data_IF_917860513064
#
_entry.id   IF_917860513064
#
_cell.length_a   1.000
_cell.length_b   1.000
_cell.length_c   1.000
_cell.angle_alpha   90.00
_cell.angle_beta   90.00
_cell.angle_gamma   90.00
#
_symmetry.space_group_name_H-M   'P 1'
#
loop_
_entity.id
_entity.type
_entity.pdbx_description
1 polymer ?
#
# COMPACT_ATOMS: atom_id res chain seq x y z
N UNK A 1 -13.71 21.17 -7.17
CA UNK A 1 -14.72 20.57 -7.35
C UNK A 1 -15.88 21.10 -6.41
N UNK A 2 -16.30 20.55 -4.92
CA UNK A 2 -17.38 21.23 -4.35
C UNK A 2 -18.16 22.72 -4.44
N UNK A 3 -16.94 23.40 -4.43
CA UNK A 3 -17.15 24.92 -4.85
C UNK A 3 -18.14 25.25 -6.17
N UNK A 4 -17.97 24.20 -7.42
CA UNK A 4 -18.50 24.26 -8.39
C UNK A 4 -19.69 23.45 -8.14
N UNK A 5 -20.09 22.15 -7.74
CA UNK A 5 -20.97 21.47 -7.38
C UNK A 5 -22.10 22.46 -6.87
N UNK A 6 -21.96 23.47 -6.00
CA UNK A 6 -22.73 24.28 -5.24
C UNK A 6 -23.26 25.42 -5.82
N UNK A 7 -22.24 25.86 -6.63
CA UNK A 7 -22.41 27.15 -7.64
C UNK A 7 -23.38 26.70 -9.18
N UNK A 8 -23.45 25.24 -9.13
CA UNK A 8 -24.47 25.04 -10.13
C UNK A 8 -26.02 24.89 -9.54
N UNK A 9 -25.64 24.08 -8.39
CA UNK A 9 -27.19 23.70 -7.75
C UNK A 9 -27.79 25.26 -7.76
N UNK A 10 -27.34 26.40 -6.94
CA UNK A 10 -27.40 27.68 -7.00
C UNK A 10 -27.76 28.29 -8.54
N UNK A 11 -27.49 28.36 -9.00
CA UNK A 11 -27.25 28.60 -10.63
C UNK A 11 -28.66 27.87 -11.03
N UNK A 12 -28.71 26.71 -11.18
CA UNK A 12 -30.22 25.93 -11.51
C UNK A 12 -31.45 26.30 -10.47
N UNK A 13 -31.37 26.53 -9.33
CA UNK A 13 -31.82 27.16 -7.98
C UNK A 13 -32.44 28.25 -8.29
N UNK A 14 -31.66 29.11 -9.45
CA UNK A 14 -32.30 30.90 -9.81
C UNK A 14 -33.20 30.85 -11.07
N UNK A 15 -32.88 29.74 -11.97
CA UNK A 15 -33.53 29.48 -13.47
C UNK A 15 -34.92 29.24 -12.78
N UNK A 16 -35.52 30.55 -13.03
CA UNK A 16 -37.13 30.44 -13.35
C UNK A 16 -37.21 29.83 -14.18
N UNK A 17 -38.40 28.60 -14.40
CA UNK A 17 -38.94 27.68 -15.28
C UNK A 17 -40.35 28.46 -15.81
N UNK A 18 -39.69 29.09 -16.96
CA UNK A 18 -41.21 29.09 -17.52
C UNK A 18 -42.09 28.93 -18.06
N UNK A 19 -43.60 29.41 -17.48
CA UNK A 19 -44.72 28.98 -17.15
C UNK A 19 -45.82 27.79 -18.18
N UNK A 20 -44.53 27.16 -18.99
CA UNK A 20 -44.86 26.28 -20.13
C UNK A 20 -45.39 24.80 -20.16
N UNK A 21 -44.10 23.91 -19.09
CA UNK A 21 -43.39 22.88 -19.22
C UNK A 21 -43.59 22.23 -17.85
N UNK A 22 -45.29 21.40 -17.51
CA UNK A 22 -45.09 20.60 -16.60
C UNK A 22 -43.98 19.40 -15.79
N UNK A 23 -43.03 19.00 -16.96
CA UNK A 23 -42.18 18.45 -16.58
C UNK A 23 -40.80 18.62 -16.59
N UNK A 24 -40.91 19.92 -16.80
CA UNK A 24 -39.22 20.90 -16.48
C UNK A 24 -38.88 20.96 -15.10
N UNK A 25 -40.12 21.58 -14.39
CA UNK A 25 -40.24 21.93 -12.99
C UNK A 25 -39.87 20.42 -11.83
N UNK A 26 -40.68 19.30 -12.16
CA UNK A 26 -39.89 18.28 -11.79
C UNK A 26 -38.52 17.96 -11.44
N UNK A 27 -37.83 17.58 -13.05
CA UNK A 27 -36.78 17.17 -13.44
C UNK A 27 -35.42 18.16 -12.92
N UNK A 28 -35.66 19.53 -12.33
CA UNK A 28 -34.93 20.35 -12.54
C UNK A 28 -34.65 20.20 -10.67
N UNK A 29 -35.44 20.17 -10.09
CA UNK A 29 -35.68 20.30 -8.68
C UNK A 29 -34.61 18.39 -8.06
N UNK A 30 -35.31 17.80 -9.23
CA UNK A 30 -34.46 16.48 -8.72
C UNK A 30 -33.08 16.72 -9.17
N UNK A 31 -32.52 17.57 -10.33
CA UNK A 31 -30.95 18.00 -10.51
C UNK A 31 -30.84 18.57 -9.42
N UNK A 32 -31.09 19.67 -8.55
CA UNK A 32 -30.94 20.39 -7.97
C UNK A 32 -30.82 19.62 -6.75
N UNK A 33 -31.44 18.69 -5.96
CA UNK A 33 -32.04 17.15 -4.93
C UNK A 33 -30.46 16.29 -4.91
N UNK A 34 -29.90 16.46 -6.10
CA UNK A 34 -29.35 15.40 -6.57
C UNK A 34 -27.61 16.26 -6.49
N UNK A 35 -27.43 16.87 -6.86
CA UNK A 35 -26.08 17.86 -6.48
C UNK A 35 -26.16 18.60 -5.10
N UNK A 36 -27.03 18.87 -4.40
CA UNK A 36 -27.01 19.10 -2.87
C UNK A 36 -26.56 17.64 -2.04
N UNK A 37 -27.23 16.61 -2.57
CA UNK A 37 -26.72 15.27 -2.24
C UNK A 37 -25.22 14.77 -2.31
N UNK A 38 -24.87 15.10 -3.48
CA UNK A 38 -23.42 14.96 -3.70
C UNK A 38 -22.26 16.07 -3.18
N UNK A 39 -22.82 17.34 -2.93
CA UNK A 39 -21.90 17.93 -2.30
C UNK A 39 -22.25 17.56 -0.92
N UNK A 40 -23.35 17.17 0.14
CA UNK A 40 -23.41 16.53 1.03
C UNK A 40 -22.39 15.04 1.28
N UNK A 41 -22.20 14.19 0.32
CA UNK A 41 -21.73 13.12 0.46
C UNK A 41 -19.91 13.42 0.43
N UNK A 42 -19.56 14.27 -0.26
CA UNK A 42 -18.30 15.19 -0.34
C UNK A 42 -18.19 15.50 0.75
N UNK A 43 -18.60 16.35 1.47
CA UNK A 43 -18.33 16.86 2.72
C UNK A 43 -18.53 15.74 3.84
N UNK A 44 -19.28 15.20 3.83
CA UNK A 44 -18.82 13.71 5.00
C UNK A 44 -17.38 13.25 4.39
N UNK A 45 -16.87 13.00 3.38
CA UNK A 45 -15.61 12.58 2.72
C UNK A 45 -14.65 13.28 3.46
N UNK A 46 -15.05 14.69 2.97
CA UNK A 46 -13.85 15.48 3.28
C UNK A 46 -14.49 16.11 4.61
N UNK A 47 -15.42 16.39 5.50
CA UNK A 47 -15.39 16.84 6.63
C UNK A 47 -15.27 15.67 7.69
N UNK A 48 -14.63 14.09 7.18
CA UNK A 48 -13.75 13.17 8.22
C UNK A 48 -12.19 14.24 8.28
N UNK A 49 -11.82 14.65 9.38
CA UNK A 49 -10.70 15.61 9.32
C UNK A 49 -10.11 14.08 9.12
N UNK A 50 -8.58 14.06 8.31
CA UNK A 50 -7.63 13.04 7.82
C UNK A 50 -7.51 12.82 9.67
N UNK A 51 -7.25 11.57 9.78
CA UNK A 51 -6.80 11.09 11.35
C UNK A 51 -5.63 11.46 11.61
N UNK A 52 -6.21 12.68 12.56
CA UNK A 52 -4.28 13.50 12.83
C UNK A 52 -3.52 11.91 13.34
N UNK A 53 -2.96 11.64 12.51
CA UNK A 53 -1.92 10.60 12.60
C UNK A 53 -0.77 10.38 13.26
N UNK A 54 -1.33 10.56 15.24
CA UNK A 54 0.10 10.59 16.45
C UNK A 54 0.77 10.03 16.11
N UNK A 55 2.16 10.51 15.73
CA UNK A 55 3.44 9.63 15.24
C UNK A 55 3.02 8.44 16.63
N UNK A 56 3.15 7.40 15.66
CA UNK A 56 3.46 5.89 16.93
C UNK A 56 4.51 5.90 17.90
N UNK A 57 4.51 5.75 19.53
CA UNK A 57 5.58 5.55 20.08
C UNK A 57 6.77 4.71 19.71
N UNK A 58 8.04 4.54 19.51
CA UNK A 58 9.12 3.59 19.54
C UNK A 58 8.59 1.97 19.42
N UNK A 59 8.54 1.53 18.19
CA UNK A 59 8.42 -0.06 18.17
C UNK A 59 9.21 -0.65 18.83
N UNK A 60 8.31 -1.85 20.02
CA UNK A 60 9.28 -2.67 20.86
C UNK A 60 9.43 -4.23 19.62
N UNK A 61 10.79 -4.57 19.22
CA UNK A 61 11.15 -5.25 18.88
C UNK A 61 10.58 -6.59 19.58
N UNK A 62 9.20 -7.80 19.97
CA UNK A 62 8.86 -8.61 20.52
C UNK A 62 9.28 -10.11 20.27
N UNK A 63 9.50 -9.74 19.09
CA UNK A 63 9.58 -11.55 18.68
C UNK A 63 10.58 -10.79 17.16
N UNK A 64 11.48 -11.82 16.54
CA UNK A 64 12.07 -12.16 15.48
C UNK A 64 11.20 -11.55 14.25
N UNK A 65 11.49 -10.43 13.32
CA UNK A 65 10.53 -10.50 12.19
C UNK A 65 11.50 -9.87 11.16
N UNK A 66 10.78 -10.13 9.88
CA UNK A 66 11.65 -9.84 8.76
C UNK A 66 10.67 -9.05 7.60
N UNK A 67 11.00 -8.15 7.54
CA UNK A 67 10.77 -6.80 6.59
C UNK A 67 11.73 -7.38 5.12
N UNK A 68 10.57 -7.29 3.95
CA UNK A 68 11.27 -7.98 2.23
C UNK A 68 11.02 -6.98 1.40
N UNK A 69 12.08 -6.18 0.54
CA UNK A 69 11.81 -5.76 -0.65
C UNK A 69 12.58 -6.20 -1.89
N UNK A 70 11.96 -5.91 -3.06
CA UNK A 70 12.44 -7.02 -4.07
C UNK A 70 13.75 -5.75 -4.73
N UNK A 71 15.03 -6.31 -5.00
CA UNK A 71 15.91 -5.53 -5.68
C UNK A 71 16.33 -6.36 -6.55
N UNK A 72 17.61 -5.88 -7.24
CA UNK A 72 18.34 -6.57 -8.62
C UNK A 72 18.76 -8.12 -8.19
N UNK A 73 19.04 -8.12 -7.25
CA UNK A 73 19.66 -8.96 -6.29
C UNK A 73 18.84 -10.61 -5.97
N UNK A 74 17.13 -10.03 -6.39
CA UNK A 74 16.16 -10.83 -5.70
C UNK A 74 15.63 -10.25 -4.98
N UNK A 75 15.83 -10.25 -3.56
CA UNK A 75 15.64 -9.88 -2.68
C UNK A 75 16.44 -9.49 -1.30
N UNK A 76 16.07 -8.36 -0.67
CA UNK A 76 17.10 -7.62 0.59
C UNK A 76 15.60 -7.80 1.62
N UNK A 77 16.51 -8.00 2.61
CA UNK A 77 15.70 -8.66 4.11
C UNK A 77 16.24 -7.62 5.06
N UNK A 78 15.38 -6.60 5.80
CA UNK A 78 16.03 -6.37 7.11
C UNK A 78 15.35 -6.98 8.29
N UNK A 79 16.28 -7.82 8.75
CA UNK A 79 15.90 -8.81 10.30
C UNK A 79 15.68 -7.91 11.60
N UNK A 80 14.79 -7.78 12.08
CA UNK A 80 14.87 -7.23 13.28
C UNK A 80 14.73 -8.38 14.44
N UNK A 81 15.38 -8.14 15.31
CA UNK A 81 15.81 -9.75 16.77
C UNK A 81 15.13 -8.80 17.97
N UNK A 82 14.57 -9.28 18.77
CA UNK A 82 14.54 -8.63 20.28
C UNK A 82 16.34 -8.21 20.69
N UNK A 83 16.19 -6.88 21.52
CA UNK A 83 17.31 -6.02 22.19
C UNK A 83 18.48 -5.95 20.73
N UNK A 84 18.68 -6.53 19.83
CA UNK A 84 19.24 -6.56 18.42
C UNK A 84 19.74 -5.15 18.12
N UNK A 85 20.93 -4.22 18.53
CA UNK A 85 21.27 -2.70 18.30
C UNK A 85 21.12 -2.33 17.05
N UNK A 86 20.97 -3.15 15.89
CA UNK A 86 20.94 -2.90 14.49
C UNK A 86 20.24 -3.72 13.81
N UNK A 87 19.24 -3.30 12.43
CA UNK A 87 18.96 -4.30 12.21
C UNK A 87 20.28 -5.27 10.77
N UNK A 88 19.94 -6.62 11.02
CA UNK A 88 20.70 -7.60 9.94
C UNK A 88 19.87 -7.35 8.79
N UNK A 89 21.05 -6.33 7.87
CA UNK A 89 20.20 -7.26 6.04
C UNK A 89 21.00 -8.22 5.67
N UNK A 90 20.16 -8.87 5.15
CA UNK A 90 20.06 -10.07 4.29
C UNK A 90 19.89 -10.59 2.80
N UNK A 91 20.31 -10.84 1.71
CA UNK A 91 20.37 -10.69 0.12
C UNK A 91 19.62 -12.12 0.24
N UNK A 92 19.11 -12.73 -0.58
CA UNK A 92 18.63 -14.05 -1.33
C UNK A 92 18.05 -13.73 -2.74
N UNK A 93 18.27 -14.57 -3.55
CA UNK A 93 17.39 -14.04 -4.97
C UNK A 93 16.33 -14.47 -5.26
N UNK A 94 15.71 -15.69 -3.93
CA UNK A 94 14.18 -15.81 -3.87
C UNK A 94 13.42 -15.72 -2.42
N UNK A 95 12.04 -15.16 -2.71
CA UNK A 95 11.60 -15.19 -1.11
C UNK A 95 11.87 -16.25 -0.07
N UNK A 96 11.72 -17.38 -0.98
CA UNK A 96 11.46 -18.99 -0.19
C UNK A 96 13.08 -19.23 0.66
N UNK A 97 14.37 -18.84 -0.18
CA UNK A 97 15.37 -19.01 -0.14
C UNK A 97 16.05 -17.69 1.10
N UNK A 98 15.56 -16.75 0.78
CA UNK A 98 15.65 -15.73 1.82
C UNK A 98 15.49 -16.03 3.21
N UNK A 99 13.99 -16.27 3.58
CA UNK A 99 13.12 -17.00 4.39
C UNK A 99 14.19 -18.28 4.77
N UNK A 100 14.42 -19.18 4.54
CA UNK A 100 15.24 -20.10 5.29
C UNK A 100 16.53 -19.83 5.49
N UNK A 101 16.92 -19.19 5.00
CA UNK A 101 18.37 -18.68 5.40
C UNK A 101 17.92 -18.47 6.70
N UNK A 102 17.25 -17.44 6.66
CA UNK A 102 17.16 -16.34 8.08
C UNK A 102 16.50 -17.43 9.05
N UNK A 103 15.70 -18.76 8.90
CA UNK A 103 15.32 -19.46 9.57
C UNK A 103 16.46 -20.41 9.85
N UNK A 104 17.16 -20.76 9.85
CA UNK A 104 18.38 -21.76 10.32
C UNK A 104 18.97 -21.18 11.26
N UNK A 105 18.78 -19.89 11.32
CA UNK A 105 19.54 -18.95 12.93
C UNK A 105 18.83 -18.63 13.90
N UNK A 106 17.32 -17.64 13.17
CA UNK A 106 16.79 -17.04 14.01
C UNK A 106 15.39 -17.66 13.84
N UNK A 107 14.35 -17.58 14.58
CA UNK A 107 12.92 -18.10 14.55
C UNK A 107 11.87 -17.00 14.46
N UNK A 108 12.37 -16.54 13.30
CA UNK A 108 11.12 -15.09 12.80
C UNK A 108 9.51 -15.68 12.57
N UNK A 109 8.64 -14.73 12.84
CA UNK A 109 7.45 -14.95 13.37
C UNK A 109 6.57 -14.22 12.31
N UNK A 110 6.97 -13.29 12.20
CA UNK A 110 6.43 -12.43 11.02
C UNK A 110 6.94 -12.09 9.81
N UNK A 111 6.69 -11.58 8.93
CA UNK A 111 7.48 -11.69 7.08
C UNK A 111 6.53 -10.70 6.62
N UNK A 112 7.07 -9.35 6.83
CA UNK A 112 6.49 -8.17 5.88
C UNK A 112 7.08 -8.14 4.25
N UNK A 113 6.02 -7.71 3.47
CA UNK A 113 6.68 -8.13 1.91
C UNK A 113 6.46 -6.88 1.19
N UNK A 114 7.13 -5.95 0.62
CA UNK A 114 6.44 -5.24 -0.30
C UNK A 114 6.08 -5.37 -1.42
N UNK A 115 5.16 -6.46 -1.97
CA UNK A 115 4.14 -6.82 -2.75
C UNK A 115 3.10 -7.06 -2.36
N UNK A 116 1.85 -6.94 -3.45
CA UNK A 116 0.57 -7.23 -3.31
C UNK A 116 0.80 -8.82 -2.54
N UNK A 117 -0.11 -9.37 -1.90
CA UNK A 117 -0.76 -10.22 -1.17
C UNK A 117 -2.11 -10.44 -1.74
N UNK A 118 -2.93 -11.64 -2.26
CA UNK A 118 -4.00 -11.80 -2.07
C UNK A 118 -4.38 -10.88 -3.70
N UNK A 119 -4.30 -11.98 -4.68
CA UNK A 119 -4.74 -11.32 -6.07
C UNK A 119 -6.06 -11.19 -6.22
N UNK A 120 -6.76 -10.04 -7.21
CA UNK A 120 -8.17 -9.96 -7.17
C UNK A 120 -8.66 -11.01 -8.18
N UNK A 121 -9.74 -11.74 -8.72
CA UNK A 121 -10.52 -11.99 -9.49
C UNK A 121 -10.81 -11.55 -10.54
N UNK A 122 -11.71 -10.34 -10.43
CA UNK A 122 -12.49 -9.38 -11.38
C UNK A 122 -12.71 -8.54 -10.88
N UNK A 123 -12.26 -7.42 -9.43
CA UNK A 123 -11.94 -6.52 -9.06
C UNK A 123 -11.38 -5.47 -8.80
N UNK A 124 -11.25 -4.49 -8.46
CA UNK A 124 -10.32 -4.01 -7.86
C UNK A 124 -9.93 -3.81 -6.68
N UNK A 125 -9.01 -4.10 -5.94
CA UNK A 125 -8.65 -4.22 -4.81
C UNK A 125 -8.64 -2.90 -3.74
N UNK A 126 -9.28 -3.21 -2.83
CA UNK A 126 -9.34 -2.46 -1.52
C UNK A 126 -8.29 -1.99 -0.85
N UNK A 127 -7.32 -2.16 -0.84
CA UNK A 127 -5.86 -2.65 -0.22
C UNK A 127 -5.20 -0.88 -1.22
N UNK A 128 -5.39 -1.25 -2.19
CA UNK A 128 -5.11 -0.25 -2.86
C UNK A 128 -5.55 1.23 -3.21
N UNK A 129 -6.91 1.10 -3.34
CA UNK A 129 -8.04 2.07 -2.83
C UNK A 129 -7.17 3.15 -2.08
N UNK A 130 -6.91 2.41 -0.68
CA UNK A 130 -7.26 2.60 0.43
C UNK A 130 -6.16 3.16 1.02
N UNK A 131 -4.63 2.51 0.27
CA UNK A 131 -3.00 3.13 0.59
C UNK A 131 -3.02 4.48 -0.24
N UNK A 132 -3.42 4.51 -1.56
CA UNK A 132 -3.55 5.77 -2.20
C UNK A 132 -4.59 7.07 -1.31
N UNK A 133 -5.47 6.53 -0.95
CA UNK A 133 -6.20 7.69 -0.09
C UNK A 133 -5.03 7.99 1.39
N UNK A 134 -4.14 7.27 1.83
CA UNK A 134 -3.76 7.45 3.20
C UNK A 134 -2.33 7.88 2.73
N UNK A 135 -1.68 8.39 1.50
CA UNK A 135 -0.72 9.17 1.02
C UNK A 135 -1.11 10.22 0.39
N UNK A 136 -1.36 10.99 1.07
CA UNK A 136 -1.96 12.34 -0.19
C UNK A 136 -0.62 13.19 -0.43
N UNK A 137 -0.43 13.31 -1.90
CA UNK A 137 1.02 13.46 -2.37
C UNK A 137 1.61 13.28 -3.20
N UNK A 138 1.11 11.83 -2.74
CA UNK A 138 2.47 10.77 -3.03
C UNK A 138 1.63 9.34 -3.34
N UNK A 139 -0.02 9.67 -3.62
CA UNK A 139 -0.60 8.50 -3.94
C UNK A 139 -0.05 7.55 -5.59
N UNK A 140 0.60 8.30 -5.91
CA UNK A 140 1.44 7.61 -7.59
C UNK A 140 2.63 6.51 -7.36
N UNK A 141 2.77 6.47 -6.00
CA UNK A 141 3.51 5.55 -5.20
C UNK A 141 2.89 4.11 -5.51
N UNK A 142 1.63 3.89 -4.97
CA UNK A 142 0.85 3.10 -5.18
C UNK A 142 0.19 2.51 -6.56
N UNK A 143 0.66 1.38 -6.98
CA UNK A 143 0.24 1.23 -7.88
C UNK A 143 -1.06 0.08 -8.11
N UNK A 144 -1.88 -0.33 -9.41
CA UNK A 144 -3.11 -1.13 -9.00
C UNK A 144 -2.12 -2.23 -9.19
N UNK A 145 -2.86 -3.39 -8.58
CA UNK A 145 -2.70 -4.56 -8.67
C UNK A 145 -3.79 -4.75 -9.60
N UNK A 146 -2.93 -6.20 -10.75
CA UNK A 146 -3.61 -6.25 -11.68
C UNK A 146 -5.01 -7.72 -11.37
N UNK A 147 -5.41 -7.72 -12.02
CA UNK A 147 -6.24 -9.24 -11.51
C UNK A 147 -5.44 -10.34 -11.86
N UNK A 148 -5.73 -11.61 -10.64
CA UNK A 148 -4.82 -12.78 -11.09
C UNK A 148 -4.81 -13.14 -12.69
N UNK A 149 -6.13 -13.39 -13.49
CA UNK A 149 -5.95 -13.91 -14.59
C UNK A 149 -4.76 -12.48 -16.21
N UNK A 150 -4.77 -11.47 -15.58
CA UNK A 150 -3.57 -10.30 -16.24
C UNK A 150 -2.86 -10.54 -15.67
N UNK A 151 -2.10 -11.32 -14.43
CA UNK A 151 -0.53 -11.72 -13.93
C UNK A 151 -0.34 -13.07 -14.59
N UNK A 152 -1.31 -13.62 -15.29
CA UNK A 152 -0.88 -15.19 -16.15
C UNK A 152 -0.47 -14.83 -16.90
N UNK A 153 -0.67 -13.67 -17.92
CA UNK A 153 -0.66 -13.09 -19.14
C UNK A 153 1.38 -13.23 -19.51
N UNK A 154 1.05 -13.53 -20.90
CA UNK A 154 2.83 -13.60 -21.34
C UNK A 154 3.18 -12.18 -21.53
N UNK A 155 2.43 -11.35 -21.86
CA UNK A 155 3.11 -10.19 -22.38
C UNK A 155 1.88 -8.89 -21.91
N UNK A 156 2.71 -7.52 -21.39
CA UNK A 156 1.89 -6.67 -20.83
C UNK A 156 0.68 -5.89 -21.78
N UNK A 157 0.45 -6.61 -23.10
CA UNK A 157 -0.22 -5.98 -23.82
C UNK A 157 -1.62 -7.22 -23.75
N UNK A 158 -1.30 -8.37 -23.38
CA UNK A 158 -2.26 -9.46 -23.18
C UNK A 158 -2.67 -9.22 -21.78
N UNK A 159 -2.04 -8.59 -21.14
CA UNK A 159 -2.35 -8.64 -19.55
C UNK A 159 -3.50 -7.52 -19.18
N UNK A 160 -2.87 -6.33 -20.19
CA UNK A 160 -4.26 -5.20 -20.54
C UNK A 160 -5.42 -5.24 -21.23
N UNK A 161 -5.05 -6.23 -22.21
CA UNK A 161 -6.53 -6.65 -22.56
C UNK A 161 -7.21 -7.86 -21.33
N UNK A 162 -6.92 -8.41 -20.61
CA UNK A 162 -7.30 -9.31 -19.86
C UNK A 162 -8.05 -7.93 -18.69
N UNK A 163 -7.01 -7.30 -18.17
CA UNK A 163 -7.65 -6.80 -17.35
C UNK A 163 -8.51 -6.11 -17.51
N UNK A 164 -8.70 -5.18 -18.67
CA UNK A 164 -10.00 -4.10 -19.22
C UNK A 164 -11.03 -5.23 -18.94
N UNK A 165 -10.90 -5.92 -19.37
CA UNK A 165 -12.37 -6.78 -19.90
C UNK A 165 -12.46 -7.27 -18.41
N UNK A 166 -12.01 -7.31 -17.54
CA UNK A 166 -12.46 -7.59 -16.19
C UNK A 166 -13.01 -6.50 -15.34
N UNK A 167 -11.80 -5.55 -14.91
CA UNK A 167 -12.01 -4.76 -14.38
C UNK A 167 -12.48 -3.03 -14.96
N UNK A 168 -12.23 -2.86 -16.03
CA UNK A 168 -12.43 -1.25 -17.07
C UNK A 168 -10.86 -0.89 -17.21
N UNK A 169 -9.77 -1.40 -16.08
CA UNK A 169 -8.77 -0.53 -15.52
C UNK A 169 -7.51 -1.44 -16.99
N UNK A 170 -6.50 -0.48 -17.44
CA UNK A 170 -5.23 -0.55 -17.93
C UNK A 170 -4.25 -0.84 -17.32
N UNK A 171 -3.15 -1.71 -17.76
CA UNK A 171 -2.16 -2.34 -17.36
C UNK A 171 -0.88 -1.22 -16.82
N UNK A 172 -0.58 -0.75 -15.74
CA UNK A 172 0.75 0.33 -15.26
C UNK A 172 1.94 -0.51 -16.24
N UNK A 173 2.87 0.00 -16.39
CA UNK A 173 4.23 -0.50 -16.15
C UNK A 173 4.81 -1.04 -15.19
N UNK A 174 4.78 -0.29 -14.66
CA UNK A 174 5.11 -1.12 -13.13
C UNK A 174 4.57 -2.18 -12.18
N UNK A 175 3.07 -1.80 -12.50
CA UNK A 175 2.40 -3.28 -11.96
C UNK A 175 2.54 -4.65 -12.83
N UNK A 176 3.19 -4.59 -14.14
CA UNK A 176 3.18 -5.66 -15.17
C UNK A 176 5.13 -5.67 -14.71
N UNK A 177 5.72 -4.39 -14.52
CA UNK A 177 7.44 -5.10 -14.17
C UNK A 177 7.26 -5.89 -12.94
N UNK A 178 6.70 -5.74 -12.13
CA UNK A 178 6.44 -6.44 -10.75
C UNK A 178 6.42 -7.74 -10.74
N UNK A 179 5.69 -8.61 -11.75
CA UNK A 179 4.79 -9.65 -12.17
C UNK A 179 5.44 -10.77 -11.82
N UNK A 180 6.55 -11.05 -12.17
CA UNK A 180 7.71 -12.10 -12.12
C UNK A 180 7.52 -11.96 -9.81
N UNK A 181 7.98 -11.24 -9.55
CA UNK A 181 8.06 -10.90 -8.01
C UNK A 181 6.40 -11.25 -7.19
N UNK A 182 5.27 -10.82 -8.11
CA UNK A 182 4.24 -11.33 -7.42
C UNK A 182 3.53 -12.70 -7.53
N UNK A 183 4.39 -13.10 -8.79
CA UNK A 183 3.88 -14.55 -9.29
C UNK A 183 4.78 -15.32 -8.27
N UNK A 184 5.77 -14.79 -7.75
CA UNK A 184 6.97 -15.75 -7.25
C UNK A 184 6.40 -15.87 -5.41
N UNK A 185 6.03 -14.77 -5.03
CA UNK A 185 4.93 -15.04 -3.55
C UNK A 185 3.98 -15.05 -3.97
N UNK A 186 3.33 -14.98 -4.52
CA UNK A 186 1.99 -15.89 -4.73
C UNK A 186 2.04 -17.01 -4.48
N UNK A 187 3.10 -17.95 -5.52
CA UNK A 187 3.28 -19.12 -5.30
C UNK A 187 3.93 -19.40 -4.38
N UNK A 188 4.72 -18.85 -3.63
CA UNK A 188 5.16 -19.35 -2.17
C UNK A 188 4.57 -19.56 -1.36
N UNK A 189 3.67 -19.03 -1.15
CA UNK A 189 2.26 -18.36 -0.37
C UNK A 189 1.64 -19.57 -0.19
N UNK A 190 1.24 -19.98 -1.00
CA UNK A 190 0.41 -21.22 -1.52
C UNK A 190 1.10 -22.53 -1.24
N UNK A 191 2.60 -22.84 -0.90
CA UNK A 191 2.75 -23.49 0.33
C UNK A 191 2.61 -23.62 1.18
N UNK A 192 1.83 -23.04 2.04
CA UNK A 192 1.83 -22.41 3.44
C UNK A 192 2.89 -22.13 4.46
N UNK A 193 3.64 -21.60 4.31
CA UNK A 193 4.42 -21.04 4.76
C UNK A 193 4.07 -21.20 6.63
N UNK A 194 5.38 -22.01 7.23
CA UNK A 194 4.82 -21.52 8.92
C UNK A 194 5.07 -20.16 9.31
N UNK A 195 5.22 -19.31 8.71
CA UNK A 195 5.34 -17.83 9.38
C UNK A 195 4.07 -16.68 9.12
N UNK A 196 3.71 -15.81 10.03
CA UNK A 196 2.89 -15.08 9.51
C UNK A 196 3.26 -14.17 7.92
N UNK A 197 2.60 -13.67 7.17
CA UNK A 197 3.29 -13.26 6.04
C UNK A 197 2.04 -11.67 5.75
N UNK A 198 2.25 -11.06 5.75
CA UNK A 198 1.59 -9.74 5.42
C UNK A 198 2.16 -9.09 4.51
N UNK A 199 1.53 -8.16 3.37
CA UNK A 199 1.59 -7.13 2.84
C UNK A 199 2.15 -5.98 3.79
N UNK A 200 2.84 -5.13 3.40
CA UNK A 200 3.32 -3.49 3.75
C UNK A 200 3.61 -2.73 2.60
N UNK A 201 3.44 -1.45 2.32
CA UNK A 201 3.94 -0.67 1.50
C UNK A 201 4.58 0.51 2.10
N UNK A 202 5.89 0.71 2.07
CA UNK A 202 7.01 1.28 2.55
C UNK A 202 6.41 3.05 2.84
N UNK A 203 6.23 3.08 1.43
CA UNK A 203 5.35 4.64 1.56
C UNK A 203 4.41 5.09 2.73
N UNK A 204 3.53 3.71 3.17
CA UNK A 204 2.64 4.27 4.13
C UNK A 204 3.25 3.98 5.72
N UNK A 205 4.17 2.85 5.94
CA UNK A 205 4.54 2.91 6.91
C UNK A 205 5.05 3.92 7.06
N UNK A 206 6.38 4.94 6.22
CA UNK A 206 6.68 5.97 6.23
C UNK A 206 5.31 7.16 6.77
N UNK A 207 4.49 6.88 5.72
CA UNK A 207 3.54 7.79 6.54
C UNK A 207 3.53 7.63 7.60
N UNK A 208 2.78 6.61 8.78
CA UNK A 208 2.76 6.10 9.66
C UNK A 208 3.45 6.41 10.79
N UNK A 209 4.91 6.26 10.67
CA UNK A 209 5.75 6.86 11.53
C UNK A 209 5.81 8.66 11.51
N UNK A 210 5.82 9.41 10.67
CA UNK A 210 5.59 10.63 10.61
C UNK A 210 4.58 11.66 10.54
N UNK A 211 3.20 10.63 10.54
CA UNK A 211 1.99 11.43 10.95
C UNK A 211 1.43 11.98 9.85
N UNK A 212 2.46 12.07 8.17
CA UNK A 212 2.41 12.43 6.71
C UNK A 212 2.75 11.78 6.14
N UNK A 213 2.95 11.68 4.68
CA UNK A 213 3.70 11.51 3.63
C UNK A 213 5.11 12.05 3.34
N UNK A 214 6.41 11.23 3.48
CA UNK A 214 7.37 11.82 2.86
C UNK A 214 7.41 12.15 1.57
N UNK A 215 7.80 13.49 1.12
CA UNK A 215 6.72 13.70 -0.38
C UNK A 215 8.77 14.10 -1.10
N UNK A 216 9.36 13.83 -0.40
CA UNK A 216 10.93 14.19 -0.56
C UNK A 216 11.15 12.53 -1.17
N UNK A 217 11.86 12.70 -2.49
CA UNK A 217 12.24 11.70 -3.36
C UNK A 217 13.09 10.61 -2.69
N UNK A 218 12.62 9.45 -2.68
CA UNK A 218 13.90 8.24 -1.88
C UNK A 218 15.35 8.07 -2.58
N UNK A 219 15.53 8.81 -3.97
CA UNK A 219 16.47 8.58 -4.81
C UNK A 219 17.72 10.17 -4.28
N UNK A 220 17.34 10.65 -3.40
CA UNK A 220 17.74 11.88 -3.26
C UNK A 220 18.47 11.50 -1.79
N UNK A 221 19.60 12.75 -1.55
CA UNK A 221 20.17 12.59 -0.42
C UNK A 221 19.24 12.87 1.13
N UNK A 222 18.55 14.07 1.01
CA UNK A 222 17.61 14.32 1.43
C UNK A 222 16.70 13.46 2.26
N UNK A 223 15.85 13.40 1.08
CA UNK A 223 14.72 11.75 0.74
C UNK A 223 15.05 10.33 1.50
N UNK A 224 16.72 10.45 1.58
CA UNK A 224 16.94 9.30 2.08
C UNK A 224 17.40 9.89 3.73
N UNK A 225 17.93 10.95 3.73
CA UNK A 225 18.12 11.44 5.70
C UNK A 225 16.44 11.60 5.94
N UNK A 226 15.70 12.21 5.23
CA UNK A 226 14.55 12.09 6.08
C UNK A 226 14.02 10.55 6.34
N UNK A 227 14.17 9.33 5.77
CA UNK A 227 13.91 8.11 6.30
C UNK A 227 14.70 7.31 7.16
N UNK A 228 15.69 8.30 7.44
CA UNK A 228 16.42 7.47 8.21
C UNK A 228 16.26 7.70 9.82
N UNK A 229 15.71 9.38 9.71
CA UNK A 229 15.26 9.81 10.77
C UNK A 229 13.83 9.56 11.31
N UNK A 230 13.22 8.77 10.02
CA UNK A 230 11.94 8.73 10.58
C UNK A 230 11.82 6.89 11.03
N UNK A 231 12.89 6.25 10.61
CA UNK A 231 13.10 5.01 11.41
C UNK A 231 13.78 5.00 12.61
N UNK A 232 14.46 6.04 12.78
CA UNK A 232 15.40 6.09 14.30
C UNK A 232 14.01 6.55 15.18
N UNK A 233 13.17 7.79 14.83
CA UNK A 233 12.51 8.14 15.57
C UNK A 233 11.10 7.35 15.77
N UNK A 234 10.95 5.94 14.66
CA UNK A 234 10.06 5.07 14.91
C UNK A 234 10.24 3.40 15.95
N UNK A 235 11.63 3.81 16.43
CA UNK A 235 12.66 2.81 17.16
C UNK A 235 13.53 1.47 16.47
N UNK A 236 13.68 2.24 15.16
CA UNK A 236 14.87 1.22 14.13
C UNK A 236 15.82 1.55 14.23
N UNK A 237 16.78 1.63 14.62
CA UNK A 237 18.01 2.35 14.09
C UNK A 237 18.92 1.89 13.03
N UNK A 238 19.39 2.67 13.09
CA UNK A 238 20.55 2.86 11.54
C UNK A 238 21.13 1.20 11.16
N UNK A 239 20.62 0.69 10.07
CA UNK A 239 21.72 -0.58 9.53
C UNK A 239 22.98 -0.01 9.59
N UNK A 240 24.07 -1.00 9.67
CA UNK A 240 25.47 -0.78 9.35
C UNK A 240 25.76 -0.95 7.74
N UNK A 241 24.84 -2.01 7.25
CA UNK A 241 24.92 -1.60 5.75
C UNK A 241 24.35 -1.33 4.95
N UNK A 242 24.21 -0.25 3.91
CA UNK A 242 22.83 0.43 3.29
C UNK A 242 22.63 0.47 2.19
N UNK A 243 24.00 -0.57 1.20
CA UNK A 243 23.89 -0.44 0.28
C UNK A 243 25.22 -1.88 -0.72
N UNK A 244 25.06 -2.45 -1.24
CA UNK A 244 25.65 -3.57 -1.77
C UNK A 244 25.64 -4.36 -3.08
N UNK A 245 25.77 -4.96 -3.60
CA UNK A 245 26.26 -5.94 -4.83
C UNK A 245 24.62 -6.08 -5.07
N UNK A 246 23.81 -5.73 -6.07
CA UNK A 246 22.59 -5.74 -6.62
C UNK A 246 21.36 -5.77 -5.48
N UNK A 247 21.69 -4.46 -4.77
CA UNK A 247 20.86 -3.73 -4.21
C UNK A 247 21.41 -2.11 -3.20
N UNK A 248 20.10 -1.32 -3.87
CA UNK A 248 20.09 -0.06 -3.55
C UNK A 248 20.10 0.56 -1.58
N UNK A 249 20.52 1.80 -1.66
CA UNK A 249 20.34 2.51 -0.06
C UNK A 249 18.49 2.35 0.25
N UNK A 250 17.71 2.70 -1.05
CA UNK A 250 16.37 2.49 -0.99
C UNK A 250 15.97 1.13 -0.76
N UNK A 251 16.32 0.79 -1.39
CA UNK A 251 15.91 -0.64 -1.05
C UNK A 251 16.16 -1.14 0.43
N UNK A 252 17.04 -1.21 1.22
CA UNK A 252 17.36 -1.59 2.83
C UNK A 252 16.34 -0.76 3.23
N UNK A 253 16.09 1.03 3.36
CA UNK A 253 15.14 0.94 4.08
C UNK A 253 13.23 1.34 3.80
N UNK A 254 13.35 0.67 3.08
CA UNK A 254 12.31 0.33 2.43
C UNK A 254 12.16 -1.41 3.11
N UNK A 255 12.80 -1.90 3.02
CA UNK A 255 12.86 -3.27 4.00
C UNK A 255 12.98 -2.68 5.24
N UNK A 256 13.68 -2.11 5.97
CA UNK A 256 13.19 -1.70 7.43
C UNK A 256 12.17 -0.91 7.25
N UNK A 257 11.45 -0.13 7.03
CA UNK A 257 9.98 0.70 7.01
C UNK A 257 9.10 -0.83 7.12
N UNK A 258 9.56 -1.98 6.21
CA UNK A 258 8.59 -3.08 6.00
C UNK A 258 8.66 -4.03 7.51
N UNK A 259 9.77 -3.86 7.63
CA UNK A 259 9.76 -5.01 9.14
C UNK A 259 9.67 -4.43 10.46
N UNK A 260 9.71 -2.55 10.17
CA UNK A 260 8.93 -1.94 11.31
C UNK A 260 7.24 -2.49 11.38
N UNK A 261 6.65 -2.33 10.34
CA UNK A 261 5.97 -2.92 9.89
C UNK A 261 4.88 -4.05 10.47
N UNK A 262 5.78 -5.31 10.13
CA UNK A 262 6.01 -6.65 10.75
C UNK A 262 5.84 -6.36 12.02
N UNK A 263 6.85 -5.61 12.56
CA UNK A 263 7.06 -5.91 14.51
C UNK A 263 5.93 -5.30 14.76
N UNK A 264 5.29 -3.66 14.53
CA UNK A 264 4.14 -3.37 15.00
C UNK A 264 2.78 -4.92 14.42
N UNK A 265 2.63 -5.38 13.58
CA UNK A 265 1.80 -6.74 14.23
C UNK A 265 2.23 -7.69 14.49
N UNK A 266 3.31 -8.31 15.15
CA UNK A 266 3.64 -9.17 15.98
C UNK A 266 2.93 -8.30 17.55
N UNK A 267 3.14 -7.41 17.64
CA UNK A 267 2.96 -6.39 18.62
C UNK A 267 1.10 -6.46 19.13
N UNK A 268 0.58 -6.40 17.79
CA UNK A 268 -1.03 -6.29 17.65
C UNK A 268 -1.15 -4.34 17.05
N UNK A 269 -0.20 -4.18 17.18
CA UNK A 269 -0.07 -2.34 16.60
C UNK A 269 -0.49 -2.09 15.56
N UNK A 270 -0.74 -2.79 14.28
CA UNK A 270 -0.74 -2.77 12.92
C UNK A 270 -2.27 -2.61 12.78
N UNK A 271 -2.10 -2.02 11.54
CA UNK A 271 -3.95 -1.74 11.13
C UNK A 271 -3.82 -2.50 9.89
N UNK A 272 -4.72 -3.16 8.94
CA UNK A 272 -5.12 -3.31 7.57
C UNK A 272 -5.53 -2.67 7.27
N UNK A 273 -5.10 -2.47 5.86
CA UNK A 273 -6.53 -1.23 5.05
C UNK A 273 -6.72 -2.41 3.91
N UNK A 274 -7.63 -3.22 3.50
CA UNK A 274 -9.12 -2.48 4.40
C UNK A 274 -8.98 -3.75 5.92
N UNK A 275 -9.76 -3.05 6.48
CA UNK A 275 -10.03 -3.61 8.05
C UNK A 275 -11.80 -3.85 7.72
N UNK A 276 -12.04 -5.44 8.19
CA UNK A 276 -11.28 -6.51 7.58
C UNK A 276 -10.86 -6.40 6.41
N UNK A 277 -9.40 -7.76 5.95
CA UNK A 277 -8.88 -7.74 4.94
C UNK A 277 -9.64 -8.25 4.01
N UNK A 278 -9.84 -8.11 2.59
CA UNK A 278 -10.20 -8.64 1.31
C UNK A 278 -9.67 -9.86 1.17
N UNK A 279 -11.05 -11.60 0.62
CA UNK A 279 -10.38 -12.21 0.44
C UNK A 279 -11.11 -12.43 -0.71
N UNK A 280 -10.07 -12.82 -1.87
CA UNK A 280 -10.55 -13.44 -3.12
C UNK A 280 -10.44 -15.05 -3.50
N UNK A 281 -10.60 -15.17 -4.40
CA UNK A 281 -10.81 -17.07 -4.80
C UNK A 281 -9.71 -17.70 -3.98
N UNK A 282 -8.35 -17.27 -3.98
CA UNK A 282 -7.06 -17.77 -3.15
C UNK A 282 -7.27 -18.15 -1.37
N UNK A 283 -7.97 -17.33 -1.28
CA UNK A 283 -8.39 -17.66 0.64
C UNK A 283 -7.31 -16.49 0.84
N UNK A 284 -6.85 -16.10 0.56
CA UNK A 284 -5.14 -14.89 1.11
C UNK A 284 -6.04 -13.59 1.62
N UNK A 285 -5.48 -13.44 2.24
CA UNK A 285 -6.07 -12.67 2.95
C UNK A 285 -5.70 -11.12 2.45
N UNK A 286 -6.23 -10.44 1.87
CA UNK A 286 -5.44 -9.32 0.70
C UNK A 286 -5.22 -7.67 2.07
N UNK A 287 -4.57 -6.82 2.31
CA UNK A 287 -4.50 -5.81 3.31
C UNK A 287 -2.79 -5.13 3.15
N UNK A 288 -2.80 -4.26 3.07
CA UNK A 288 -1.97 -3.18 3.60
C UNK A 288 -1.62 -3.24 4.99
N UNK A 289 -0.50 -3.73 5.09
CA UNK A 289 -0.61 -3.16 7.17
C UNK A 289 0.13 -2.23 7.58
N UNK A 290 -0.13 -1.57 8.39
CA UNK A 290 0.91 -0.41 9.18
C UNK A 290 0.87 0.02 10.06
#
# INVERSE_FOLDING_TARGET
MRRRIRELADELSTAQPGTTDGEVAPALAHSIASLRRLDEVLERQTGAAAPTMHQPAPVEVVVPVLGLDACSAGWVGALLEPAAPRPRIVVAPTVADLVAMVRESTGIRVVGIDIPIGLPDSTIRQADVLARRALPGKASSVFSTLTRSAYSAATRVEADAVNRGLVGQGVGAQAFGLRDKIVEVDAWLRTRPTVTVIEVHPEVSFAAMTGSPILVSKKTDEGRSQRLEALAAAGIPRPSVLQGQGYAVDDVLDACAVAWSAARHAAGLARPLPDPPEVFSDGIPAAIWA
#
